data_IF_075298319927
#
_entry.id   IF_075298319927
#
_cell.length_a   1.000
_cell.length_b   1.000
_cell.length_c   1.000
_cell.angle_alpha   90.00
_cell.angle_beta   90.00
_cell.angle_gamma   90.00
#
_symmetry.space_group_name_H-M   'P 1'
#
loop_
_entity.id
_entity.type
_entity.pdbx_description
1 polymer ?
#
# COMPACT_ATOMS: atom_id res chain seq x y z
N UNK A 1 15.97 1.94 12.42
CA UNK A 1 16.85 3.33 11.19
C UNK A 1 16.01 3.61 10.11
N UNK A 2 16.12 4.83 10.16
CA UNK A 2 15.65 5.41 9.03
C UNK A 2 16.79 5.18 7.65
N UNK A 3 16.24 4.99 6.85
CA UNK A 3 16.85 4.39 5.81
C UNK A 3 17.74 6.05 4.26
N UNK A 4 16.31 6.50 4.36
CA UNK A 4 15.91 7.94 3.92
C UNK A 4 14.47 8.70 3.58
N UNK A 5 14.84 10.03 2.95
CA UNK A 5 13.84 10.41 2.50
C UNK A 5 13.14 10.61 0.98
N UNK A 6 11.77 9.96 0.67
CA UNK A 6 11.97 10.87 -0.41
C UNK A 6 10.65 11.41 -0.81
N UNK A 7 11.26 12.44 -2.06
CA UNK A 7 10.36 13.58 -2.25
C UNK A 7 9.20 13.17 -3.39
N UNK A 8 8.22 13.40 -3.33
CA UNK A 8 7.42 13.45 -4.89
C UNK A 8 8.00 13.88 -5.78
N UNK A 9 8.20 13.00 -7.06
CA UNK A 9 8.56 13.64 -8.37
C UNK A 9 7.33 13.75 -8.89
N UNK A 10 7.28 14.99 -9.15
CA UNK A 10 6.31 16.15 -9.79
C UNK A 10 6.76 15.98 -11.19
N UNK A 11 7.75 15.64 -12.27
CA UNK A 11 8.27 15.61 -13.65
C UNK A 11 7.27 15.26 -14.49
N UNK A 12 6.90 14.05 -13.76
CA UNK A 12 5.73 13.38 -14.23
C UNK A 12 4.05 13.75 -14.11
N UNK A 13 3.94 14.55 -13.17
CA UNK A 13 2.37 15.25 -12.79
C UNK A 13 2.32 16.67 -13.20
N UNK A 14 2.63 17.19 -14.54
CA UNK A 14 2.78 18.52 -14.92
C UNK A 14 1.63 18.99 -15.27
N UNK A 15 0.08 18.29 -14.58
CA UNK A 15 -0.55 19.16 -15.66
C UNK A 15 -1.40 18.55 -13.71
N UNK A 16 -1.37 18.16 -12.62
CA UNK A 16 -2.36 18.01 -11.17
C UNK A 16 -1.95 18.87 -10.49
N UNK A 17 -3.48 20.05 -9.88
CA UNK A 17 -3.09 20.67 -9.09
C UNK A 17 -3.36 20.45 -7.02
N UNK A 18 -3.68 18.99 -7.52
CA UNK A 18 -4.11 18.51 -5.86
C UNK A 18 -3.05 16.69 -5.99
N UNK A 19 -2.25 17.16 -4.44
CA UNK A 19 -1.57 16.27 -4.35
C UNK A 19 -1.74 14.36 -4.05
N UNK A 20 -1.64 13.54 -4.74
CA UNK A 20 -2.37 12.29 -4.74
C UNK A 20 -1.14 11.19 -4.15
N UNK A 21 -1.59 10.34 -2.95
CA UNK A 21 -0.77 9.51 -2.67
C UNK A 21 -0.31 8.27 -3.62
N UNK A 22 -0.38 8.33 -4.62
CA UNK A 22 -0.61 7.32 -6.23
C UNK A 22 1.43 8.40 -6.65
N UNK A 23 1.61 9.63 -6.09
CA UNK A 23 2.95 10.17 -6.57
C UNK A 23 3.71 9.57 -5.65
N UNK A 24 3.36 9.89 -4.03
CA UNK A 24 4.68 9.23 -3.18
C UNK A 24 4.62 7.85 -3.44
N UNK A 25 4.13 6.92 -3.59
CA UNK A 25 4.24 5.08 -3.76
C UNK A 25 5.14 5.29 -5.26
N UNK A 26 4.63 6.25 -6.83
CA UNK A 26 5.47 5.77 -7.61
C UNK A 26 6.67 6.54 -7.02
N UNK A 27 6.82 7.74 -6.49
CA UNK A 27 8.46 8.18 -6.32
C UNK A 27 9.14 7.05 -5.65
N UNK A 28 8.35 6.40 -4.52
CA UNK A 28 9.07 5.39 -3.44
C UNK A 28 9.52 4.20 -4.54
N UNK A 29 8.39 3.72 -5.51
CA UNK A 29 9.09 2.28 -6.35
C UNK A 29 9.83 2.46 -6.86
N UNK A 30 10.46 4.10 -7.97
CA UNK A 30 11.24 4.27 -8.13
C UNK A 30 12.37 4.09 -7.47
N UNK A 31 12.93 5.09 -6.42
CA UNK A 31 13.89 5.00 -5.71
C UNK A 31 14.13 4.03 -5.17
N UNK A 32 13.47 2.67 -4.63
CA UNK A 32 13.59 1.19 -4.44
C UNK A 32 13.75 0.29 -5.59
N UNK A 33 13.83 0.62 -6.55
CA UNK A 33 13.84 0.11 -8.13
C UNK A 33 15.80 0.61 -7.91
N UNK A 34 15.79 1.59 -8.26
CA UNK A 34 17.32 1.84 -8.42
C UNK A 34 18.11 1.87 -7.24
N UNK A 35 17.52 1.00 -5.72
CA UNK A 35 18.30 0.38 -5.07
C UNK A 35 18.11 -1.15 -4.96
N UNK A 36 17.99 -1.72 -6.05
CA UNK A 36 17.91 -2.84 -6.40
C UNK A 36 16.81 -4.00 -5.25
N UNK A 37 15.63 -3.18 -4.81
CA UNK A 37 14.65 -3.84 -3.83
C UNK A 37 13.84 -4.83 -4.76
N UNK A 38 13.45 -5.78 -4.54
CA UNK A 38 12.43 -6.85 -5.02
C UNK A 38 10.85 -5.86 -4.75
N UNK A 39 10.62 -5.99 -3.21
CA UNK A 39 9.54 -5.88 -3.02
C UNK A 39 9.23 -5.05 -1.96
N UNK A 40 8.11 -4.11 -1.77
CA UNK A 40 8.11 -3.27 -0.34
C UNK A 40 6.87 -3.57 -0.04
N UNK A 41 6.72 -3.54 1.53
CA UNK A 41 5.08 -2.94 2.29
C UNK A 41 5.00 -2.18 2.18
N UNK A 42 4.08 -1.65 1.89
CA UNK A 42 3.35 0.12 2.21
C UNK A 42 2.39 0.13 3.76
N UNK A 43 2.66 1.22 4.42
CA UNK A 43 1.86 1.45 5.24
C UNK A 43 1.45 2.84 5.34
N UNK A 44 0.47 3.52 5.68
CA UNK A 44 -0.21 4.36 5.79
C UNK A 44 0.32 4.89 6.96
N UNK A 45 0.57 6.60 7.60
CA UNK A 45 0.76 7.22 8.27
C UNK A 45 -0.40 7.28 9.49
N UNK A 46 -1.64 7.22 8.87
CA UNK A 46 -2.99 7.36 9.66
C UNK A 46 -3.50 6.26 10.54
N UNK A 47 -2.79 4.90 10.46
CA UNK A 47 -3.17 4.13 10.85
C UNK A 47 -1.98 3.16 12.41
N UNK A 48 -2.21 4.66 13.26
CA UNK A 48 -0.73 4.08 13.96
C UNK A 48 -0.73 2.55 15.03
N UNK A 49 -2.12 2.06 15.33
CA UNK A 49 -2.29 0.67 16.12
C UNK A 49 -2.22 -0.26 15.11
N UNK A 50 -1.39 -0.74 13.77
CA UNK A 50 -0.91 -1.64 12.98
C UNK A 50 -0.07 -2.84 13.42
N UNK A 51 -0.98 -4.02 13.79
CA UNK A 51 0.06 -5.01 14.92
C UNK A 51 1.18 -5.85 14.27
N UNK A 52 2.32 -6.11 14.41
CA UNK A 52 3.09 -6.25 13.82
C UNK A 52 3.17 -7.87 13.64
N UNK A 53 1.76 -8.82 13.99
CA UNK A 53 1.51 -9.66 14.00
C UNK A 53 0.60 -10.18 12.26
N UNK A 54 -0.05 -8.74 12.15
CA UNK A 54 -0.56 -8.38 11.01
C UNK A 54 0.05 -8.54 9.67
N UNK A 55 1.71 -7.38 10.04
CA UNK A 55 2.90 -7.38 8.94
C UNK A 55 3.45 -8.12 8.52
N UNK A 56 3.77 -9.50 9.99
CA UNK A 56 4.37 -10.50 9.82
C UNK A 56 3.40 -11.94 8.45
N UNK A 57 2.21 -11.55 9.31
CA UNK A 57 0.94 -12.37 8.63
C UNK A 57 1.07 -12.13 6.94
N UNK A 58 1.12 -10.86 6.24
CA UNK A 58 1.30 -10.28 5.22
C UNK A 58 2.33 -10.97 4.18
N UNK A 59 3.56 -10.47 5.19
CA UNK A 59 4.93 -11.04 5.03
C UNK A 59 4.59 -12.46 4.21
N UNK A 60 4.18 -13.22 5.00
CA UNK A 60 4.51 -14.57 5.02
C UNK A 60 3.22 -15.16 3.80
N UNK A 61 2.24 -14.64 3.71
CA UNK A 61 1.25 -14.64 2.76
C UNK A 61 1.87 -14.23 0.81
N UNK A 62 2.91 -12.99 1.15
CA UNK A 62 3.53 -12.78 0.18
C UNK A 62 4.63 -14.29 -0.75
N UNK A 63 5.20 -15.20 0.32
CA UNK A 63 6.23 -15.36 -0.51
C UNK A 63 6.08 -16.53 -2.07
N UNK A 64 4.95 -16.70 -1.89
CA UNK A 64 4.38 -17.13 -3.39
C UNK A 64 3.68 -16.35 -4.47
N UNK A 65 3.84 -15.06 -4.13
CA UNK A 65 3.07 -14.52 -4.79
C UNK A 65 3.60 -13.01 -4.88
N UNK A 66 3.06 -12.23 -5.91
CA UNK A 66 4.03 -10.68 -6.49
C UNK A 66 3.51 -9.82 -5.51
N UNK A 67 1.97 -9.44 -5.75
CA UNK A 67 1.36 -8.62 -4.75
C UNK A 67 0.38 -9.57 -3.74
N UNK A 68 0.51 -9.06 -2.21
CA UNK A 68 -0.10 -9.53 -1.16
C UNK A 68 -0.96 -7.87 -0.89
N UNK A 69 -2.60 -7.97 -0.70
CA UNK A 69 -3.01 -7.15 -0.48
C UNK A 69 -4.64 -7.57 0.42
N UNK A 70 -4.48 -6.94 1.60
CA UNK A 70 -6.04 -7.21 2.19
C UNK A 70 -6.77 -6.80 1.62
N UNK A 71 -8.27 -7.52 2.32
CA UNK A 71 -9.70 -7.46 1.05
C UNK A 71 -10.76 -7.41 1.90
N UNK A 72 -11.31 -6.81 2.06
CA UNK A 72 -13.30 -6.71 2.77
C UNK A 72 -13.88 -7.78 2.09
N UNK A 73 -14.76 -8.55 2.84
CA UNK A 73 -15.77 -9.26 1.80
C UNK A 73 -16.97 -8.18 1.37
N UNK A 74 -16.51 -6.75 0.92
CA UNK A 74 -17.84 -5.98 0.85
C UNK A 74 -16.76 -5.73 -1.05
N UNK A 75 -15.73 -6.37 -1.40
CA UNK A 75 -14.13 -5.78 -2.39
C UNK A 75 -13.39 -5.12 -1.80
N UNK A 76 -14.02 -4.00 -0.67
CA UNK A 76 -13.01 -3.20 -0.98
C UNK A 76 -11.59 -3.89 -0.47
N UNK A 77 -10.28 -3.10 -0.91
CA UNK A 77 -8.64 -3.38 -0.97
C UNK A 77 -8.17 -2.02 -0.15
N UNK A 78 -7.52 -2.65 0.66
CA UNK A 78 -6.34 -1.52 1.89
C UNK A 78 -5.20 -1.61 1.00
N UNK A 79 -4.99 -0.72 -0.57
CA UNK A 79 -3.83 -0.39 -0.86
C UNK A 79 -2.74 -0.24 -0.27
N UNK A 80 -2.98 0.35 0.67
CA UNK A 80 -1.66 1.28 1.50
C UNK A 80 -1.36 0.41 2.79
N UNK A 81 -1.81 -1.08 2.89
CA UNK A 81 -1.31 -2.15 3.06
C UNK A 81 -1.45 -2.96 2.85
N UNK A 82 -0.30 -3.07 1.71
CA UNK A 82 -0.12 -4.37 1.24
C UNK A 82 1.38 -4.33 0.49
N UNK A 83 1.64 -5.43 0.52
CA UNK A 83 3.07 -5.73 -0.78
C UNK A 83 3.01 -5.88 -1.90
N UNK A 84 4.06 -5.09 -2.27
CA UNK A 84 3.91 -4.79 -4.00
C UNK A 84 4.90 -5.39 -4.46
N UNK A 85 5.34 -5.93 -5.88
CA UNK A 85 6.30 -6.11 -6.40
C UNK A 85 6.92 -4.74 -6.90
N UNK A 86 8.06 -4.30 -7.15
CA UNK A 86 8.66 -2.75 -6.75
C UNK A 86 8.94 -2.47 -8.39
N UNK A 87 9.52 -2.90 -9.57
CA UNK A 87 9.71 -3.01 -10.20
C UNK A 87 8.39 -2.78 -11.04
N UNK A 88 7.23 -3.91 -11.10
CA UNK A 88 5.88 -3.84 -11.99
C UNK A 88 5.23 -2.58 -11.64
N UNK A 89 5.13 -2.69 -9.97
CA UNK A 89 4.62 -1.40 -9.02
C UNK A 89 4.82 0.19 -9.75
N UNK A 90 6.20 0.47 -9.65
CA UNK A 90 6.64 1.35 -10.47
C UNK A 90 5.97 1.29 -12.09
N UNK A 91 6.41 0.32 -13.18
CA UNK A 91 5.54 0.77 -14.17
C UNK A 91 4.07 1.01 -14.16
N UNK A 92 3.45 0.20 -13.66
CA UNK A 92 2.18 -0.01 -13.23
C UNK A 92 1.56 2.22 -12.72
N UNK A 93 2.45 2.05 -12.08
CA UNK A 93 2.50 3.53 -11.32
C UNK A 93 2.69 4.65 -12.33
N UNK A 94 3.49 4.59 -13.05
CA UNK A 94 4.07 5.36 -13.86
C UNK A 94 3.56 5.93 -15.41
N UNK A 95 2.45 4.82 -15.61
CA UNK A 95 1.42 4.30 -16.71
C UNK A 95 0.43 5.15 -16.19
N UNK A 96 -0.38 4.82 -14.77
CA UNK A 96 -1.57 5.52 -14.43
C UNK A 96 -1.08 6.56 -14.56
N UNK A 97 0.04 7.31 -14.43
CA UNK A 97 0.08 8.94 -13.55
C UNK A 97 0.13 9.48 -14.93
N UNK A 98 0.68 9.02 -16.16
CA UNK A 98 0.45 9.42 -17.40
C UNK A 98 -0.84 9.27 -17.62
N UNK A 99 -1.68 8.41 -17.59
CA UNK A 99 -2.95 8.12 -17.99
C UNK A 99 -4.09 8.81 -16.71
N UNK A 100 -3.75 9.79 -15.99
CA UNK A 100 -4.58 10.36 -15.31
C UNK A 100 -5.38 9.48 -14.53
N UNK A 101 -4.79 8.51 -14.21
CA UNK A 101 -5.35 7.25 -13.14
C UNK A 101 -5.39 7.75 -11.95
N UNK A 102 -5.54 7.92 -11.10
CA UNK A 102 -5.02 8.14 -9.47
C UNK A 102 -5.57 6.93 -8.26
N UNK A 103 -6.24 6.44 -8.57
CA UNK A 103 -6.81 5.42 -8.14
C UNK A 103 -5.80 4.19 -7.74
N UNK A 104 -5.11 4.27 -5.77
CA UNK A 104 -4.75 3.52 -6.01
C UNK A 104 -4.80 1.87 -5.59
N UNK A 105 -6.00 0.99 -6.05
CA UNK A 105 -6.26 0.09 -6.51
C UNK A 105 -5.61 -0.31 -7.98
N UNK A 106 -5.51 0.84 -8.71
CA UNK A 106 -5.20 0.12 -10.06
C UNK A 106 -3.63 0.41 -10.10
N UNK A 107 -2.81 0.52 -9.44
CA UNK A 107 -1.46 0.06 -9.28
C UNK A 107 -1.43 -1.54 -9.51
N UNK A 108 -2.59 -2.42 -9.12
CA UNK A 108 -2.33 -3.76 -9.37
C UNK A 108 -2.45 -4.05 -10.88
N UNK A 109 -1.47 -4.88 -11.32
CA UNK A 109 -2.05 -5.20 -12.33
C UNK A 109 -2.29 -6.46 -12.39
N UNK A 110 -3.14 -6.76 -13.87
CA UNK A 110 -3.99 -7.74 -14.10
C UNK A 110 -3.48 -8.95 -14.47
N UNK A 111 -2.12 -9.63 -14.82
CA UNK A 111 -1.17 -10.29 -14.60
C UNK A 111 -0.40 -10.52 -13.71
N UNK A 112 -0.23 -9.79 -12.86
CA UNK A 112 0.30 -10.32 -11.42
C UNK A 112 -0.50 -11.33 -10.96
N UNK A 113 0.33 -11.95 -9.79
CA UNK A 113 0.06 -13.41 -9.29
C UNK A 113 0.10 -12.52 -7.96
N UNK A 114 -1.52 -12.05 -7.36
CA UNK A 114 -1.55 -11.01 -6.53
C UNK A 114 -2.63 -12.02 -5.15
N UNK A 115 -2.27 -12.15 -4.21
CA UNK A 115 -3.10 -12.50 -3.17
C UNK A 115 -3.89 -11.98 -2.56
N UNK A 116 -5.25 -11.91 -2.90
CA UNK A 116 -5.99 -11.27 -1.70
C UNK A 116 -6.06 -11.89 -1.00
N UNK A 117 -6.29 -11.22 0.51
CA UNK A 117 -6.21 -11.90 1.79
C UNK A 117 -7.17 -10.93 2.72
N UNK A 118 -8.23 -12.12 2.66
CA UNK A 118 -9.97 -11.92 3.52
C UNK A 118 -9.40 -11.20 5.08
N UNK A 119 -9.53 -10.17 5.30
CA UNK A 119 -9.82 -9.37 6.49
C UNK A 119 -10.17 -9.60 7.46
N UNK A 120 -11.98 -10.28 7.11
CA UNK A 120 -12.79 -10.86 8.04
C UNK A 120 -12.33 -12.76 8.32
N UNK A 121 -11.78 -13.15 7.20
CA UNK A 121 -11.49 -14.71 7.61
C UNK A 121 -9.92 -15.19 8.00
N UNK A 122 -9.42 -14.26 7.50
CA UNK A 122 -7.69 -14.44 7.62
C UNK A 122 -6.94 -13.79 8.81
N UNK A 123 -7.40 -12.43 8.95
CA UNK A 123 -6.78 -11.46 9.41
C UNK A 123 -7.46 -11.11 11.10
N UNK A 124 -8.78 -11.13 10.97
CA UNK A 124 -9.49 -11.31 12.21
C UNK A 124 -9.18 -12.04 13.11
N UNK A 125 -8.57 -13.39 12.95
CA UNK A 125 -7.57 -14.47 13.93
C UNK A 125 -6.77 -14.12 14.52
N UNK A 126 -5.78 -12.88 13.98
CA UNK A 126 -4.81 -12.32 14.94
C UNK A 126 -4.99 -10.87 15.22
N UNK A 127 -5.87 -10.13 14.03
CA UNK A 127 -6.60 -8.83 14.74
C UNK A 127 -7.89 -8.60 14.91
N UNK A 128 -8.39 -9.42 16.01
CA UNK A 128 -10.14 -9.66 16.45
C UNK A 128 -10.91 -8.04 16.20
N UNK A 129 -10.31 -6.97 17.00
CA UNK A 129 -10.78 -5.85 16.62
C UNK A 129 -10.55 -5.41 15.27
N UNK A 130 -9.67 -5.77 14.46
CA UNK A 130 -9.44 -4.96 13.12
C UNK A 130 -8.38 -3.32 13.39
N UNK A 131 -8.08 -3.44 14.81
CA UNK A 131 -7.09 -2.08 15.18
C UNK A 131 -5.92 -1.98 14.39
N UNK A 132 -5.33 -2.59 13.31
CA UNK A 132 -4.63 -2.86 12.26
C UNK A 132 -4.96 -2.22 11.09
N UNK A 133 -6.48 -1.84 11.08
CA UNK A 133 -7.46 -0.71 9.89
C UNK A 133 -8.02 0.36 10.39
N UNK A 134 -7.66 0.27 11.61
CA UNK A 134 -8.39 2.09 12.26
C UNK A 134 -8.05 2.82 12.02
N UNK A 135 -7.99 3.91 11.01
CA UNK A 135 -7.65 5.26 10.65
C UNK A 135 -8.09 6.57 11.12
N UNK A 136 -7.12 7.00 11.94
CA UNK A 136 -7.25 8.46 12.53
C UNK A 136 -6.95 9.93 11.55
N UNK A 137 -8.45 10.51 11.70
CA UNK A 137 -7.85 11.25 11.07
C UNK A 137 -8.13 12.95 11.35
N UNK A 138 -8.36 12.64 12.68
CA UNK A 138 -8.71 13.86 13.74
C UNK A 138 -9.06 13.56 15.20
N UNK A 139 -8.54 14.21 15.98
CA UNK A 139 -8.66 14.93 17.47
C UNK A 139 -9.65 13.74 18.05
N UNK A 140 -11.10 13.99 17.63
CA UNK A 140 -11.87 12.96 18.07
C UNK A 140 -11.84 11.29 17.72
N UNK A 141 -11.37 11.14 16.82
CA UNK A 141 -11.12 9.06 16.48
C UNK A 141 -9.65 8.88 18.01
N UNK A 142 -8.90 9.65 18.52
CA UNK A 142 -8.15 9.63 19.35
C UNK A 142 -9.05 9.28 20.67
N UNK A 143 -9.87 10.51 21.03
CA UNK A 143 -10.94 10.19 22.10
C UNK A 143 -11.69 9.11 22.38
N UNK A 144 -11.57 8.48 21.03
CA UNK A 144 -12.56 6.78 20.86
C UNK A 144 -11.29 5.70 20.52
N UNK A 145 -10.26 5.87 20.90
CA UNK A 145 -9.48 4.78 21.17
C UNK A 145 -9.34 4.23 22.19
#
# INVERSE_FOLDING_TARGET
KVMGFVIDDDDLALKQESRSPLIGLYSAFKELKNLEYEKVLVLPCDTPLVKFEVIDFIIKQCKKFDCCIPKWNNNLLEPLLAIYPIENAYQTSRRNIIETQYKLTKIIGINWKTNYISIEQDIKKIDPNLLSFKNINNREDIKKM
#
